data_IF_114746060725
#
_entry.id   IF_114746060725
#
_cell.length_a   1.000
_cell.length_b   1.000
_cell.length_c   1.000
_cell.angle_alpha   90.00
_cell.angle_beta   90.00
_cell.angle_gamma   90.00
#
_symmetry.space_group_name_H-M   'P 1'
#
loop_
_entity.id
_entity.type
_entity.pdbx_description
1 polymer ?
#
# COMPACT_ATOMS: atom_id res chain seq x y z
N UNK A 1 3.04 -12.84 30.80
CA UNK A 1 2.57 -12.19 30.00
C UNK A 1 3.03 -12.82 28.21
N UNK A 2 2.84 -13.97 27.99
CA UNK A 2 3.53 -14.27 26.65
C UNK A 2 2.31 -14.98 25.75
N UNK A 3 0.92 -15.14 26.92
CA UNK A 3 -0.26 -15.47 26.15
C UNK A 3 -1.00 -14.53 25.59
N UNK A 4 -0.87 -13.67 24.88
CA UNK A 4 -2.15 -12.69 24.25
C UNK A 4 -3.37 -12.55 23.70
N UNK A 5 -4.51 -12.49 24.06
CA UNK A 5 -5.93 -12.25 22.87
C UNK A 5 -5.78 -11.73 21.46
N UNK A 6 -4.71 -10.65 21.03
CA UNK A 6 -4.55 -9.89 20.10
C UNK A 6 -2.95 -10.33 19.78
N UNK A 7 -2.15 -10.29 18.82
CA UNK A 7 -1.00 -10.32 18.52
C UNK A 7 -1.11 -9.14 17.67
N UNK A 8 -0.61 -7.66 17.80
CA UNK A 8 -0.76 -6.57 16.54
C UNK A 8 1.26 -6.28 16.50
N UNK A 9 1.02 -6.19 14.70
CA UNK A 9 2.45 -6.59 14.85
C UNK A 9 2.80 -5.23 13.88
N UNK A 10 3.76 -4.23 14.49
CA UNK A 10 4.03 -2.99 13.48
C UNK A 10 5.15 -3.10 12.66
N UNK A 11 4.79 -3.31 11.22
CA UNK A 11 6.34 -2.73 10.26
C UNK A 11 6.80 -1.81 10.29
N UNK A 12 7.89 -2.21 10.89
CA UNK A 12 9.07 -1.01 11.31
C UNK A 12 10.47 -1.59 10.35
N UNK A 13 10.31 -2.15 9.27
CA UNK A 13 11.26 -2.09 7.96
C UNK A 13 11.23 -0.92 7.54
N UNK A 14 12.44 0.04 7.18
CA UNK A 14 13.26 1.08 6.74
C UNK A 14 11.84 1.74 6.16
N UNK A 15 11.18 1.45 4.99
CA UNK A 15 10.14 2.91 4.27
C UNK A 15 8.96 2.85 5.57
N UNK A 16 8.18 2.23 6.09
CA UNK A 16 7.41 2.09 7.07
C UNK A 16 7.97 3.03 8.13
N UNK A 17 9.07 2.68 8.70
CA UNK A 17 10.20 3.15 9.28
C UNK A 17 9.69 5.47 9.12
N UNK A 18 10.52 5.52 7.66
CA UNK A 18 10.62 6.73 6.86
C UNK A 18 9.10 7.32 7.07
N UNK A 19 7.86 6.68 7.27
CA UNK A 19 6.71 7.09 7.25
C UNK A 19 6.40 7.20 8.57
N UNK A 20 6.71 7.13 9.59
CA UNK A 20 6.34 7.33 11.07
C UNK A 20 5.87 5.99 11.70
N UNK A 21 6.07 4.65 11.55
CA UNK A 21 5.98 3.47 11.76
C UNK A 21 6.44 3.55 13.40
N UNK A 22 7.58 4.25 14.19
CA UNK A 22 8.29 3.78 15.33
C UNK A 22 7.37 5.12 16.46
N UNK A 23 7.03 6.06 15.80
CA UNK A 23 5.89 6.75 16.39
C UNK A 23 4.97 6.30 16.73
N UNK A 24 4.13 5.09 15.61
CA UNK A 24 2.78 4.31 15.94
C UNK A 24 2.66 3.56 16.64
N UNK A 25 4.31 2.54 16.48
CA UNK A 25 4.09 1.59 17.65
C UNK A 25 4.70 1.76 18.96
N UNK A 26 5.20 3.31 18.84
CA UNK A 26 5.63 3.61 20.54
C UNK A 26 4.34 4.23 21.34
N UNK A 27 3.68 4.86 20.00
CA UNK A 27 2.57 5.87 21.15
C UNK A 27 1.05 4.09 21.55
N UNK A 28 1.68 2.90 20.56
CA UNK A 28 0.09 2.05 20.68
C UNK A 28 0.46 1.38 21.99
N UNK A 29 1.91 1.21 22.06
CA UNK A 29 2.33 0.46 23.40
C UNK A 29 1.94 1.71 24.64
N UNK A 30 2.31 2.29 24.41
CA UNK A 30 1.91 3.67 25.91
C UNK A 30 0.64 3.89 26.11
N UNK A 31 -0.84 3.40 24.97
CA UNK A 31 -2.05 3.72 25.41
C UNK A 31 -2.57 2.66 25.63
N UNK A 32 -1.58 1.45 25.21
CA UNK A 32 -2.41 0.52 26.04
C UNK A 32 -2.17 0.11 27.40
N UNK A 33 -1.06 0.30 27.77
CA UNK A 33 -0.10 0.56 29.05
C UNK A 33 -0.97 1.27 29.97
N UNK A 34 -1.46 2.49 29.72
CA UNK A 34 -2.43 3.59 29.97
C UNK A 34 -3.78 2.99 30.53
N UNK A 35 -4.45 1.98 29.77
CA UNK A 35 -5.52 1.61 29.88
C UNK A 35 -5.55 0.38 30.52
N UNK A 36 -4.49 -0.60 31.25
CA UNK A 36 -4.16 -1.76 32.04
C UNK A 36 -4.14 -2.96 30.80
N UNK A 37 -4.76 -2.93 29.84
CA UNK A 37 -4.91 -3.53 28.57
C UNK A 37 -3.77 -4.37 27.78
N UNK A 38 -2.35 -3.80 28.64
CA UNK A 38 -1.41 -4.10 27.34
C UNK A 38 -1.28 -6.38 27.92
N UNK A 39 -2.01 -6.51 28.72
CA UNK A 39 -1.66 -8.23 29.15
C UNK A 39 -2.51 -8.66 28.16
N UNK A 40 -3.84 -7.97 27.40
CA UNK A 40 -4.61 -8.53 26.39
C UNK A 40 -4.07 -8.36 24.86
N UNK A 41 -3.75 -7.16 24.71
CA UNK A 41 -2.68 -7.02 23.49
C UNK A 41 -1.31 -6.52 23.55
N UNK A 42 -0.85 -7.36 22.63
CA UNK A 42 0.71 -7.66 22.18
C UNK A 42 1.01 -6.65 21.43
N UNK A 43 2.08 -6.25 21.36
CA UNK A 43 2.69 -4.86 20.25
C UNK A 43 3.65 -4.98 19.90
N UNK A 44 4.07 -6.12 18.96
CA UNK A 44 5.68 -6.38 18.61
C UNK A 44 5.83 -5.57 17.08
N UNK A 45 7.11 -4.82 17.20
CA UNK A 45 7.67 -4.39 15.85
C UNK A 45 7.80 -5.93 14.81
N UNK A 46 8.06 -5.78 13.35
CA UNK A 46 7.94 -6.67 12.33
C UNK A 46 8.99 -6.25 11.47
N UNK A 47 9.99 -7.19 10.99
CA UNK A 47 10.22 -6.27 9.32
C UNK A 47 9.28 -6.04 8.16
N UNK A 48 9.76 -6.15 6.46
CA UNK A 48 8.94 -5.91 6.02
C UNK A 48 7.72 -6.87 5.74
N UNK A 49 6.21 -6.41 5.63
CA UNK A 49 5.51 -7.54 5.13
C UNK A 49 5.13 -7.22 3.22
N UNK A 50 5.93 -6.57 2.85
CA UNK A 50 5.97 -6.29 1.25
C UNK A 50 4.77 -5.38 0.99
N UNK A 51 4.63 -4.72 1.60
CA UNK A 51 3.03 -3.14 1.78
C UNK A 51 4.33 -2.11 1.59
N UNK A 52 5.92 -1.78 1.18
CA UNK A 52 6.05 -0.63 1.75
C UNK A 52 5.42 0.91 1.32
N UNK A 53 4.72 0.41 -0.08
CA UNK A 53 4.07 2.12 -0.68
C UNK A 53 3.13 2.53 0.77
N UNK A 54 2.11 1.45 0.97
CA UNK A 54 1.10 1.92 1.64
C UNK A 54 1.44 1.87 3.54
N UNK A 55 2.44 2.04 3.62
CA UNK A 55 2.69 1.94 5.07
C UNK A 55 2.77 3.28 5.93
N UNK A 56 2.56 3.13 7.07
CA UNK A 56 3.16 2.21 7.84
C UNK A 56 2.02 1.49 8.10
N UNK A 57 2.46 0.12 8.09
CA UNK A 57 1.45 -1.06 8.17
C UNK A 57 1.89 -1.66 9.58
N UNK A 58 0.13 -2.14 9.83
CA UNK A 58 0.20 -3.16 11.51
C UNK A 58 -0.62 -4.05 10.53
N UNK A 59 -0.53 -5.57 11.45
CA UNK A 59 -0.92 -6.69 11.44
C UNK A 59 -1.72 -6.77 12.62
N UNK A 60 -3.15 -7.53 12.29
CA UNK A 60 -3.60 -7.41 13.69
C UNK A 60 -3.98 -9.22 13.92
N UNK A 61 -3.96 -10.06 14.33
CA UNK A 61 -3.92 -11.63 14.54
C UNK A 61 -4.96 -11.81 15.58
N UNK A 62 -6.08 -12.69 15.83
CA UNK A 62 -6.15 -13.51 14.61
C UNK A 62 -6.98 -13.30 13.73
N UNK A 63 -7.32 -12.18 13.69
CA UNK A 63 -8.15 -11.40 12.64
C UNK A 63 -7.46 -11.64 11.26
N UNK A 64 -6.48 -11.43 11.31
CA UNK A 64 -5.58 -11.26 9.93
C UNK A 64 -5.69 -9.54 9.48
N UNK A 65 -6.53 -8.92 9.94
CA UNK A 65 -6.76 -7.31 9.48
C UNK A 65 -5.09 -6.44 9.44
N UNK A 66 -4.81 -5.94 8.30
CA UNK A 66 -3.93 -5.36 7.81
C UNK A 66 -4.41 -3.90 7.74
N UNK A 67 -4.33 -3.19 8.99
CA UNK A 67 -3.92 -1.74 8.36
C UNK A 67 -3.03 -0.87 7.66
N UNK A 68 -2.83 -0.17 6.63
CA UNK A 68 -2.18 0.51 6.15
C UNK A 68 -2.43 2.41 6.17
N UNK A 69 -1.45 3.24 6.22
CA UNK A 69 -1.24 4.42 6.28
C UNK A 69 -1.13 4.96 7.33
N UNK A 70 -1.30 3.99 8.27
CA UNK A 70 -1.37 4.52 10.20
C UNK A 70 -1.05 5.63 10.48
N UNK A 71 -1.65 6.51 11.32
CA UNK A 71 -0.94 7.25 11.67
C UNK A 71 -1.11 7.34 13.18
N UNK A 72 -0.60 8.38 13.97
CA UNK A 72 -0.53 8.53 15.17
C UNK A 72 -2.01 9.26 15.70
N UNK A 73 -2.33 9.54 15.28
CA UNK A 73 -4.09 10.29 15.57
C UNK A 73 -4.90 8.92 15.27
N UNK A 74 -4.71 7.39 14.75
CA UNK A 74 -5.77 6.48 14.30
C UNK A 74 -5.74 5.68 15.77
N UNK A 75 -4.79 5.86 16.73
CA UNK A 75 -4.26 4.84 17.51
C UNK A 75 -5.68 4.46 18.59
N UNK A 76 -6.45 6.03 19.35
CA UNK A 76 -7.56 5.25 19.58
C UNK A 76 -8.19 4.57 19.06
N UNK A 77 -8.76 5.02 17.82
CA UNK A 77 -9.86 4.14 16.91
C UNK A 77 -9.25 2.85 16.74
N UNK A 78 -7.68 2.07 16.18
CA UNK A 78 -7.11 1.31 16.27
C UNK A 78 -7.45 0.46 17.83
N UNK A 79 -7.15 1.29 19.17
CA UNK A 79 -7.23 0.08 20.38
C UNK A 79 -8.81 -0.31 20.74
N UNK A 80 -9.79 0.67 19.56
CA UNK A 80 -11.32 0.27 19.95
C UNK A 80 -12.16 -0.85 19.62
N UNK A 81 -11.04 -1.14 17.87
CA UNK A 81 -11.43 -1.97 17.24
C UNK A 81 -10.43 -3.29 18.10
N UNK A 82 -9.47 -3.04 18.64
CA UNK A 82 -8.79 -4.83 19.36
C UNK A 82 -9.93 -4.87 20.38
N UNK A 83 -10.30 -4.08 20.87
CA UNK A 83 -11.44 -4.72 22.40
C UNK A 83 -12.91 -4.86 21.71
N UNK A 84 -12.97 -4.97 20.13
CA UNK A 84 -14.09 -5.72 19.74
C UNK A 84 -15.07 -4.65 18.84
N UNK A 85 -14.84 -3.34 18.91
CA UNK A 85 -15.27 -2.61 17.57
C UNK A 85 -15.05 -2.92 16.13
N UNK A 86 -15.98 -2.67 15.71
CA UNK A 86 -15.62 -2.75 13.84
C UNK A 86 -14.05 -2.66 13.16
N UNK A 87 -13.73 -3.16 12.59
CA UNK A 87 -11.98 -2.73 11.69
C UNK A 87 -12.19 -1.38 11.32
N UNK A 88 -11.00 -0.84 11.15
CA UNK A 88 -11.07 0.78 10.32
C UNK A 88 -11.18 0.43 8.64
N UNK A 89 -12.19 0.34 8.10
CA UNK A 89 -12.54 0.21 6.93
C UNK A 89 -11.80 1.34 5.99
N UNK A 90 -11.66 2.49 6.53
CA UNK A 90 -10.89 3.55 5.67
C UNK A 90 -9.20 2.83 5.64
N UNK A 91 -8.64 1.95 6.59
CA UNK A 91 -7.11 1.62 6.77
C UNK A 91 -7.05 0.06 6.40
N UNK A 92 -8.35 -0.52 6.18
CA UNK A 92 -8.06 -2.29 5.85
C UNK A 92 -7.12 -2.19 4.27
N UNK A 93 -6.44 -2.94 4.24
CA UNK A 93 -6.07 -3.43 3.51
C UNK A 93 -6.47 -4.45 2.47
N UNK A 94 -7.47 -3.95 1.70
CA UNK A 94 -8.58 -5.28 1.07
C UNK A 94 -7.58 -4.80 -0.90
N UNK A 95 -7.93 -5.61 -1.60
CA UNK A 95 -8.23 -5.75 -2.98
C UNK A 95 -9.37 -5.15 -3.77
N UNK A 96 -10.50 -4.78 -2.86
CA UNK A 96 -11.45 -3.46 -2.75
C UNK A 96 -11.79 -2.66 -2.20
N UNK A 97 -10.33 -2.16 -1.46
CA UNK A 97 -9.99 -0.77 -1.25
C UNK A 97 -10.10 0.49 -1.80
N UNK A 98 -10.70 1.35 -2.06
CA UNK A 98 -11.42 2.48 -2.61
C UNK A 98 -9.94 2.98 -3.50
N UNK A 99 -8.60 2.71 -2.48
CA UNK A 99 -7.73 3.02 -2.87
C UNK A 99 -6.14 2.21 -3.92
N UNK A 100 -6.87 0.85 -3.57
CA UNK A 100 -6.37 -0.07 -4.59
C UNK A 100 -7.22 0.15 -6.01
N UNK A 101 -8.66 0.15 -5.86
CA UNK A 101 -9.24 0.35 -7.57
C UNK A 101 -8.80 1.65 -7.88
N UNK A 102 -8.68 2.47 -7.49
CA UNK A 102 -8.24 3.96 -8.04
C UNK A 102 -6.15 3.82 -8.35
N UNK A 103 -5.70 3.31 -8.06
CA UNK A 103 -4.66 2.66 -8.39
C UNK A 103 -4.74 1.50 -9.50
N UNK A 104 -5.53 1.03 -9.62
CA UNK A 104 -6.16 0.25 -11.01
C UNK A 104 -6.07 0.70 -11.71
N UNK A 105 -7.20 1.40 -11.61
CA UNK A 105 -8.29 2.37 -12.88
C UNK A 105 -6.66 3.83 -13.27
N UNK A 106 -5.93 3.57 -12.72
CA UNK A 106 -5.00 4.70 -13.15
C UNK A 106 -3.52 3.81 -13.98
N UNK A 107 -3.26 2.81 -13.66
CA UNK A 107 -2.77 1.87 -14.17
C UNK A 107 -3.55 1.11 -15.66
N UNK A 108 -4.86 1.30 -15.69
CA UNK A 108 -5.37 0.36 -16.51
C UNK A 108 -5.69 2.09 -17.37
N UNK A 109 -5.92 3.26 -17.21
CA UNK A 109 -5.89 4.19 -18.26
C UNK A 109 -4.76 4.71 -18.86
N UNK A 110 -3.51 4.45 -18.21
CA UNK A 110 -2.58 4.65 -18.72
C UNK A 110 -2.16 3.44 -20.00
N UNK A 111 -2.46 2.24 -19.75
CA UNK A 111 -1.81 0.98 -20.17
C UNK A 111 -2.95 1.01 -21.90
N UNK A 112 -4.14 1.94 -21.29
CA UNK A 112 -5.42 2.09 -22.75
C UNK A 112 -4.69 3.18 -23.79
N UNK A 113 -4.02 4.30 -22.97
CA UNK A 113 -3.68 5.22 -24.07
C UNK A 113 -1.78 5.20 -24.09
N UNK A 114 -1.29 3.73 -24.35
CA UNK A 114 -0.43 3.43 -24.08
C UNK A 114 0.06 2.92 -25.47
N UNK A 115 0.88 3.12 -26.12
CA UNK A 115 1.35 2.24 -27.58
C UNK A 115 2.53 1.34 -27.29
N UNK A 116 2.01 -0.07 -27.53
CA UNK A 116 3.29 -1.02 -26.57
C UNK A 116 3.38 -0.88 -25.76
N UNK A 117 2.83 -0.68 -24.46
CA UNK A 117 3.04 -0.72 -23.42
C UNK A 117 3.97 0.79 -22.67
N UNK A 118 3.89 1.68 -24.03
CA UNK A 118 4.97 2.79 -23.54
C UNK A 118 4.11 3.95 -23.56
N UNK A 119 4.22 5.18 -22.69
CA UNK A 119 3.45 6.12 -22.72
C UNK A 119 4.35 7.42 -22.03
N UNK A 120 4.23 8.45 -22.87
CA UNK A 120 5.11 9.67 -22.56
C UNK A 120 5.25 9.57 -21.17
N UNK A 121 6.23 10.40 -20.31
CA UNK A 121 5.87 10.85 -18.95
C UNK A 121 5.04 11.84 -18.89
N UNK A 122 4.79 12.46 -19.31
CA UNK A 122 3.96 13.71 -18.90
C UNK A 122 3.01 13.21 -19.00
N UNK A 123 2.17 12.43 -20.00
CA UNK A 123 1.00 11.75 -20.43
C UNK A 123 0.25 11.10 -19.05
N UNK A 124 1.40 10.12 -18.67
CA UNK A 124 1.26 9.12 -17.58
C UNK A 124 1.00 9.87 -16.56
N UNK A 125 1.76 11.07 -15.92
CA UNK A 125 1.58 11.96 -15.09
C UNK A 125 -0.16 12.91 -15.02
N UNK A 126 -0.07 13.27 -16.20
CA UNK A 126 -1.39 13.55 -15.94
C UNK A 126 -2.92 12.66 -15.59
N UNK A 127 -3.03 11.46 -16.92
CA UNK A 127 -3.52 10.27 -16.75
C UNK A 127 -3.89 9.89 -14.85
N UNK A 128 -2.27 9.79 -14.06
CA UNK A 128 -2.87 9.36 -12.67
C UNK A 128 -3.17 10.50 -11.73
N UNK A 129 -2.90 12.22 -12.04
CA UNK A 129 -3.28 13.38 -11.86
C UNK A 129 -4.85 13.21 -11.28
N UNK A 130 -5.78 12.64 -12.35
CA UNK A 130 -7.46 12.10 -12.33
C UNK A 130 -7.78 11.71 -11.41
N UNK A 131 -6.77 10.79 -11.16
CA UNK A 131 -7.34 9.67 -9.61
C UNK A 131 -6.59 9.95 -8.37
N UNK A 132 -6.04 11.46 -8.47
CA UNK A 132 -5.75 11.37 -7.28
C UNK A 132 -4.27 11.73 -6.47
N UNK A 133 -3.21 11.36 -7.76
CA UNK A 133 -1.84 10.89 -7.69
C UNK A 133 -0.99 11.82 -8.20
N UNK A 134 -0.07 11.98 -7.38
CA UNK A 134 0.98 13.35 -7.67
C UNK A 134 2.36 12.93 -8.31
N UNK A 135 3.55 13.78 -8.02
CA UNK A 135 4.40 13.10 -8.32
C UNK A 135 5.35 12.53 -7.14
N UNK A 136 5.20 12.81 -6.18
CA UNK A 136 5.75 11.63 -4.91
C UNK A 136 5.19 10.40 -5.13
N UNK A 137 3.40 10.48 -5.76
CA UNK A 137 3.05 8.76 -5.46
C UNK A 137 4.02 8.34 -7.39
N UNK A 138 4.38 9.04 -8.03
CA UNK A 138 4.60 8.73 -9.41
C UNK A 138 6.33 8.30 -9.15
N UNK A 139 6.99 8.56 -8.39
CA UNK A 139 8.13 8.13 -7.79
C UNK A 139 8.43 7.34 -7.05
N UNK A 140 7.54 7.32 -6.39
CA UNK A 140 7.30 6.15 -5.01
C UNK A 140 7.10 4.64 -6.37
N UNK A 141 6.24 4.68 -7.11
CA UNK A 141 5.75 3.68 -8.18
C UNK A 141 7.28 3.47 -9.16
N UNK A 142 7.78 4.22 -9.24
CA UNK A 142 9.29 3.85 -9.72
C UNK A 142 10.34 3.38 -8.88
N UNK A 143 10.72 3.91 -7.88
CA UNK A 143 11.25 3.36 -7.26
C UNK A 143 10.64 1.81 -6.71
N UNK A 144 9.56 1.55 -6.66
CA UNK A 144 9.42 0.10 -6.19
C UNK A 144 8.90 -1.10 -7.27
N UNK A 145 9.29 -0.31 -8.56
CA UNK A 145 9.68 -1.26 -9.97
C UNK A 145 7.66 -1.26 -10.16
N UNK A 146 7.01 -0.75 -10.33
CA UNK A 146 5.53 -0.60 -10.18
C UNK A 146 5.66 0.10 -11.65
N UNK A 147 6.23 0.87 -11.97
CA UNK A 147 6.47 1.56 -13.43
C UNK A 147 8.09 1.55 -13.52
N UNK A 148 8.45 1.53 -15.01
CA UNK A 148 9.95 2.20 -15.29
C UNK A 148 9.58 3.66 -16.05
N UNK A 149 11.07 3.90 -15.89
CA UNK A 149 11.13 5.68 -16.18
C UNK A 149 12.66 4.90 -17.38
N UNK A 150 12.10 5.59 -18.68
CA UNK A 150 13.09 4.88 -20.13
C UNK A 150 12.84 6.73 -20.35
N UNK A 151 13.58 6.50 -21.55
CA UNK A 151 13.71 7.76 -22.69
C UNK A 151 14.08 7.16 -24.42
N UNK A 152 13.03 7.12 -24.83
CA UNK A 152 13.16 6.86 -25.68
C UNK A 152 12.61 8.16 -27.29
N UNK A 153 13.68 7.78 -28.38
CA UNK A 153 14.20 8.77 -29.29
C UNK A 153 13.94 10.26 -28.63
N UNK A 154 15.06 10.59 -27.41
CA UNK A 154 15.24 12.07 -26.61
C UNK A 154 14.02 12.83 -25.78
N UNK A 155 12.53 11.37 -25.57
CA UNK A 155 11.37 12.32 -24.71
C UNK A 155 11.62 11.26 -23.65
N UNK A 156 11.48 11.63 -22.45
CA UNK A 156 11.38 10.89 -21.32
C UNK A 156 9.72 9.88 -21.86
N UNK A 157 9.87 8.32 -21.59
CA UNK A 157 8.82 7.61 -21.42
C UNK A 157 8.26 6.90 -20.15
N UNK A 158 7.44 6.18 -19.96
CA UNK A 158 6.97 4.92 -18.40
C UNK A 158 6.45 3.92 -19.32
N UNK A 159 6.79 2.62 -18.76
CA UNK A 159 6.56 1.80 -19.03
C UNK A 159 5.17 1.08 -17.65
N UNK A 160 4.87 0.35 -17.98
CA UNK A 160 3.82 -0.34 -16.87
C UNK A 160 4.46 -1.69 -16.67
N UNK A 161 5.15 -2.17 -15.84
CA UNK A 161 5.90 -2.90 -15.77
C UNK A 161 5.10 -4.72 -15.23
N UNK A 162 5.63 -5.80 -15.37
CA UNK A 162 4.90 -6.68 -15.56
C UNK A 162 4.52 -6.95 -13.86
N UNK A 163 5.22 -5.91 -12.87
CA UNK A 163 4.31 -6.44 -10.94
C UNK A 163 3.62 -5.72 -11.43
N UNK A 164 3.02 -4.55 -11.77
CA UNK A 164 2.03 -3.53 -11.84
C UNK A 164 0.97 -4.74 -12.48
N UNK A 165 1.07 -4.95 -13.76
CA UNK A 165 0.23 -5.67 -14.86
C UNK A 165 -0.13 -7.33 -13.93
N UNK A 166 0.10 -7.95 -13.58
CA UNK A 166 0.17 -9.39 -12.41
C UNK A 166 -0.13 -8.92 -11.28
N UNK A 167 -0.09 -7.72 -10.84
CA UNK A 167 -0.68 -7.77 -9.40
C UNK A 167 -2.35 -7.34 -10.00
N UNK A 168 -2.23 -6.49 -10.59
CA UNK A 168 -4.02 -5.84 -10.97
C UNK A 168 -4.38 -6.49 -12.48
N UNK A 169 -4.00 -7.69 -12.66
CA UNK A 169 -4.13 -8.42 -13.79
C UNK A 169 -4.36 -7.57 -15.13
N UNK A 170 -3.78 -6.56 -15.53
CA UNK A 170 -4.06 -5.83 -16.56
C UNK A 170 -3.35 -6.04 -18.05
N UNK A 171 -3.93 -6.05 -18.71
CA UNK A 171 -3.38 -6.49 -20.53
C UNK A 171 -3.10 -4.88 -21.15
N UNK A 172 -2.03 -5.68 -21.90
CA UNK A 172 -1.74 -4.47 -23.23
C UNK A 172 -2.95 -4.45 -24.14
N UNK A 173 -3.33 -3.64 -24.97
CA UNK A 173 -4.06 -3.75 -25.88
C UNK A 173 -3.12 -4.62 -27.16
N UNK A 174 -3.31 -5.50 -27.97
CA UNK A 174 -2.76 -5.47 -28.88
C UNK A 174 -1.80 -7.07 -28.50
N UNK A 175 -1.82 -7.67 -27.28
CA UNK A 175 -1.20 -8.93 -26.50
C UNK A 175 -2.02 -10.05 -26.57
N UNK A 176 -3.48 -9.92 -27.46
CA UNK A 176 -3.80 -11.56 -27.59
C UNK A 176 -3.86 -12.60 -28.78
N UNK A 177 -2.99 -11.74 -29.24
CA UNK A 177 -2.46 -12.63 -30.45
C UNK A 177 -2.06 -13.82 -30.57
N UNK A 178 -1.54 -14.31 -29.53
CA UNK A 178 -0.59 -15.75 -28.76
C UNK A 178 -0.68 -16.09 -27.84
N UNK A 179 -2.02 -16.69 -27.95
CA UNK A 179 -2.53 -18.07 -27.07
C UNK A 179 -3.56 -19.13 -28.24
N UNK A 180 -2.35 -19.25 -28.86
CA UNK A 180 -2.69 -20.85 -30.21
C UNK A 180 -2.07 -22.21 -29.69
N UNK A 181 -2.56 -23.08 -29.07
CA UNK A 181 -2.17 -24.38 -28.71
C UNK A 181 -1.20 -24.76 -28.49
#
# INVERSE_FOLDING_TARGET
MYWTRKHVLVCTASHCMQKGANNVAGRLRIELKRRGIDDAFMVNTCDSIELCDIGPNVVVYPEGHIYCGVQVADIPDIIASLQGGPPLERLLVSAEAPAERKREAAYRAALDASQDGVVPAEAFEALVAEHGFDEGWVAEQARRGFIGRKEVDGRPVITITSKARTRYRLTVAGSEATRSE
#
